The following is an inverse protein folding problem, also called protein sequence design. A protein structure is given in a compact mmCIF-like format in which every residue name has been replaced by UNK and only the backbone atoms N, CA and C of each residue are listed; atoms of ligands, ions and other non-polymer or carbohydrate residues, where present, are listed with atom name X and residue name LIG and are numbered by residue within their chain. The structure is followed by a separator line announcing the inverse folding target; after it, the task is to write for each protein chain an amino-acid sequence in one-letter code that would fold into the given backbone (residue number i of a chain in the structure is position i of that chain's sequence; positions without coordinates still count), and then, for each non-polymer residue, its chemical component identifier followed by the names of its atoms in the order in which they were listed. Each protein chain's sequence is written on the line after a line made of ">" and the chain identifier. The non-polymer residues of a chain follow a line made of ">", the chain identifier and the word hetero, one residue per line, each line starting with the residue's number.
data_IF_109255385486
#
_entry.id   IF_109255385486
#
_cell.length_a   1.000
_cell.length_b   1.000
_cell.length_c   1.000
_cell.angle_alpha   90.00
_cell.angle_beta   90.00
_cell.angle_gamma   90.00
#
_symmetry.space_group_name_H-M   'P 1'
#
loop_
_entity.id
_entity.type
_entity.pdbx_description
1 polymer ?
#
# COMPACT_ATOMS: atom_id res chain seq x y z
N UNK A 1 -22.76 17.24 -18.12
CA UNK A 1 -23.07 16.60 -16.74
C UNK A 1 -21.40 16.49 -16.27
N UNK A 2 -20.80 17.17 -15.45
CA UNK A 2 -19.60 16.51 -14.73
C UNK A 2 -19.56 16.36 -14.12
N UNK A 3 -19.26 14.62 -13.88
CA UNK A 3 -19.33 13.93 -12.14
C UNK A 3 -18.15 14.26 -11.30
N UNK A 4 -18.48 14.55 -10.47
CA UNK A 4 -17.66 14.92 -9.36
C UNK A 4 -17.13 14.01 -8.81
N UNK A 5 -15.72 13.76 -9.11
CA UNK A 5 -15.28 12.17 -8.29
C UNK A 5 -15.10 12.43 -7.25
N UNK A 6 -15.63 12.00 -6.46
CA UNK A 6 -15.11 12.30 -4.91
C UNK A 6 -14.20 10.75 -4.29
N UNK A 7 -12.99 11.55 -4.79
CA UNK A 7 -11.92 10.10 -4.39
C UNK A 7 -12.06 10.40 -3.02
N UNK A 8 -12.39 8.98 -2.39
CA UNK A 8 -12.67 8.51 -1.04
C UNK A 8 -11.22 8.08 -0.45
N UNK A 9 -10.20 8.81 0.05
CA UNK A 9 -9.09 8.24 1.10
C UNK A 9 -9.22 7.30 1.77
N UNK A 10 -8.43 5.99 1.57
CA UNK A 10 -8.98 5.06 2.46
C UNK A 10 -7.72 4.47 3.07
N UNK A 11 -7.67 4.07 4.06
CA UNK A 11 -6.53 3.45 5.05
C UNK A 11 -6.22 2.26 4.61
N UNK A 12 -4.97 1.62 4.14
CA UNK A 12 -3.97 0.57 3.45
C UNK A 12 -3.92 0.11 4.34
N UNK A 13 -3.28 -1.17 5.03
CA UNK A 13 -2.76 -2.18 5.30
C UNK A 13 -2.18 -3.14 4.47
N UNK A 14 -0.40 -3.37 4.50
CA UNK A 14 0.54 -4.15 3.82
C UNK A 14 1.27 -5.15 4.74
N UNK A 15 1.03 -6.00 4.53
CA UNK A 15 1.49 -6.92 5.44
C UNK A 15 2.45 -7.82 3.92
N UNK A 16 4.10 -7.56 4.55
CA UNK A 16 5.01 -8.14 3.45
C UNK A 16 6.17 -9.18 4.14
N UNK A 17 6.52 -10.06 3.74
CA UNK A 17 7.43 -11.12 4.10
C UNK A 17 9.20 -10.57 3.63
N UNK A 18 9.58 -10.24 4.08
CA UNK A 18 10.91 -9.60 3.59
C UNK A 18 12.30 -10.05 4.44
N UNK A 19 12.56 -11.03 3.89
CA UNK A 19 14.15 -11.82 4.69
C UNK A 19 13.30 -12.52 5.98
N UNK A 20 12.94 -13.14 5.88
CA UNK A 20 11.87 -13.90 6.83
C UNK A 20 11.69 -13.01 8.15
N UNK A 21 11.28 -11.62 8.34
CA UNK A 21 10.93 -10.84 8.85
C UNK A 21 9.61 -10.65 8.22
N UNK A 22 7.97 -10.36 9.12
CA UNK A 22 6.54 -9.80 8.65
C UNK A 22 6.84 -8.18 9.01
N UNK A 23 7.18 -7.94 8.17
CA UNK A 23 6.78 -6.18 7.98
C UNK A 23 5.30 -5.70 7.57
N UNK A 24 4.41 -4.88 8.58
CA UNK A 24 3.86 -4.45 8.97
C UNK A 24 3.23 -3.13 8.38
N UNK A 25 2.64 -2.27 7.81
CA UNK A 25 2.78 -1.19 7.48
C UNK A 25 1.15 -0.30 7.10
N UNK A 26 1.09 0.86 7.31
CA UNK A 26 -0.30 1.38 7.05
C UNK A 26 0.37 2.67 6.21
N UNK A 27 -1.31 2.94 4.94
CA UNK A 27 -0.65 4.15 4.40
C UNK A 27 -2.27 4.35 3.61
N UNK A 28 -2.08 5.93 3.92
CA UNK A 28 -3.67 6.71 3.20
C UNK A 28 -3.10 6.82 2.15
N UNK A 29 -4.59 6.11 0.99
CA UNK A 29 -4.38 5.90 -0.33
C UNK A 29 -5.85 5.85 -1.31
N UNK A 30 -6.14 6.20 -2.26
CA UNK A 30 -7.36 6.49 -2.94
C UNK A 30 -7.27 4.71 -3.61
N UNK A 31 -6.16 4.51 -4.23
CA UNK A 31 -6.35 2.85 -4.72
C UNK A 31 -5.23 2.56 -3.95
N UNK A 32 -5.64 1.14 -4.71
CA UNK A 32 -4.59 0.22 -4.36
C UNK A 32 -3.24 -0.51 -4.95
N UNK A 33 -3.00 0.23 -6.02
CA UNK A 33 -1.96 0.42 -7.00
C UNK A 33 -1.23 1.80 -6.03
N UNK A 34 -1.85 2.63 -5.67
CA UNK A 34 -1.01 3.98 -5.16
C UNK A 34 -0.61 3.71 -3.57
N UNK A 35 -1.46 2.57 -3.14
CA UNK A 35 -0.73 2.35 -1.45
C UNK A 35 0.43 1.11 -1.66
N UNK A 36 0.05 0.54 -2.94
CA UNK A 36 1.61 -0.60 -3.55
C UNK A 36 2.62 0.40 -3.55
N UNK A 37 2.55 1.49 -4.30
CA UNK A 37 3.40 2.13 -4.17
C UNK A 37 4.45 3.12 -3.11
N UNK A 38 3.41 3.39 -2.58
CA UNK A 38 3.85 3.91 -1.07
C UNK A 38 4.56 3.27 -0.45
N UNK A 39 3.75 1.70 -0.18
CA UNK A 39 4.35 0.51 0.57
C UNK A 39 6.02 0.23 0.28
N UNK A 40 6.22 0.01 -0.93
CA UNK A 40 7.15 -0.17 -1.97
C UNK A 40 8.24 0.87 -1.08
N UNK A 41 8.10 2.07 -1.35
CA UNK A 41 8.94 3.41 -1.11
C UNK A 41 9.46 3.44 0.72
N UNK A 42 8.33 3.05 1.41
CA UNK A 42 8.52 2.76 2.71
C UNK A 42 9.80 1.57 3.36
N UNK A 43 9.07 0.41 2.20
CA UNK A 43 10.28 -0.46 2.73
C UNK A 43 11.58 -0.33 1.88
N UNK A 44 11.56 0.54 0.71
CA UNK A 44 13.28 0.78 0.36
C UNK A 44 13.75 1.12 1.57
N UNK A 45 12.98 2.59 1.77
CA UNK A 45 13.55 3.26 3.14
C UNK A 45 14.09 2.68 4.32
N UNK A 46 12.68 1.94 4.48
CA UNK A 46 13.40 1.00 5.90
C UNK A 46 14.48 0.19 5.92
N UNK A 47 14.55 -0.48 4.41
CA UNK A 47 15.75 -1.90 4.41
C UNK A 47 17.24 -0.86 4.28
N UNK A 48 17.46 0.30 3.53
CA UNK A 48 17.95 1.41 2.49
C UNK A 48 18.59 -0.03 1.67
N UNK A 49 17.47 -0.24 1.20
CA UNK A 49 17.34 -0.97 -0.64
C UNK A 49 16.59 0.23 -1.66
N UNK A 50 16.70 -0.42 -2.76
CA UNK A 50 16.53 0.65 -4.02
C UNK A 50 15.06 0.28 -4.25
N UNK A 51 14.11 0.69 -4.62
CA UNK A 51 12.23 0.80 -5.16
C UNK A 51 12.59 -0.45 -6.01
N UNK A 52 13.46 -0.40 -6.71
CA UNK A 52 13.27 -1.52 -7.81
C UNK A 52 13.37 -3.00 -7.16
N UNK A 53 14.50 -2.91 -6.19
CA UNK A 53 14.59 -4.43 -5.21
C UNK A 53 13.49 -4.84 -4.84
N UNK A 54 12.80 -4.04 -4.27
CA UNK A 54 11.22 -4.28 -3.37
C UNK A 54 10.14 -4.56 -4.48
N UNK A 55 9.96 -3.68 -5.20
CA UNK A 55 9.42 -4.14 -6.20
C UNK A 55 9.23 -4.78 -7.23
N UNK A 56 10.56 -5.67 -7.57
CA UNK A 56 11.01 -6.78 -8.08
C UNK A 56 10.91 -7.96 -7.09
N UNK A 57 10.71 -7.58 -6.23
CA UNK A 57 10.46 -8.81 -4.91
C UNK A 57 9.20 -9.08 -4.88
N UNK A 58 8.52 -8.12 -4.82
CA UNK A 58 6.57 -7.96 -4.72
C UNK A 58 5.97 -7.81 -5.63
N UNK A 59 6.73 -8.97 -6.67
CA UNK A 59 6.07 -8.55 -8.32
C UNK A 59 4.38 -9.37 -8.11
N UNK A 60 4.17 -10.09 -7.57
CA UNK A 60 3.48 -10.95 -7.53
C UNK A 60 3.39 -12.28 -8.14
N UNK A 61 4.80 -12.80 -8.71
CA UNK A 61 4.97 -14.56 -8.87
C UNK A 61 4.62 -14.92 -7.95
N UNK A 62 5.36 -14.50 -6.26
CA UNK A 62 5.26 -15.18 -5.25
C UNK A 62 4.26 -14.48 -4.11
N UNK A 63 3.52 -15.56 -3.17
CA UNK A 63 2.28 -15.27 -1.93
C UNK A 63 3.72 -14.77 -0.77
N UNK A 64 4.32 -13.08 -1.07
CA UNK A 64 5.11 -13.00 -0.02
C UNK A 64 4.32 -11.62 0.75
N UNK A 65 3.39 -11.05 -0.65
CA UNK A 65 2.92 -9.73 0.22
C UNK A 65 1.13 -9.95 0.15
N UNK A 66 0.44 -9.07 1.15
CA UNK A 66 -0.70 -8.82 0.95
C UNK A 66 -1.35 -7.21 1.19
N UNK A 67 -2.26 -6.72 0.40
CA UNK A 67 -2.67 -5.37 0.53
C UNK A 67 -3.67 -5.63 1.13
N UNK A 68 -4.51 -5.45 2.32
CA UNK A 68 -5.66 -4.96 2.37
C UNK A 68 -6.52 -3.39 2.83
N UNK A 69 -7.62 -3.00 2.78
CA UNK A 69 -8.15 -1.85 3.10
C UNK A 69 -8.57 -2.59 4.82
N UNK A 70 -7.80 -1.57 5.71
CA UNK A 70 -8.34 -1.62 7.02
C UNK A 70 -9.32 -0.33 7.76
N UNK A 71 -9.97 0.10 7.12
CA UNK A 71 -10.83 1.44 7.25
C UNK A 71 -11.13 2.14 6.20
N UNK A 72 -12.06 1.97 5.53
CA UNK A 72 -13.48 3.08 4.80
C UNK A 72 -13.35 4.30 5.47
N UNK A 73 -13.19 5.41 5.37
CA UNK A 73 -14.16 6.59 5.91
C UNK A 73 -14.47 6.73 5.02
N UNK A 74 -16.00 6.92 5.18
CA UNK A 74 -16.72 7.76 4.87
C UNK A 74 -17.01 9.20 5.25
N UNK A 75 -16.78 10.35 4.35
CA UNK A 75 -16.54 11.76 5.19
C UNK A 75 -18.59 12.04 4.88
N UNK A 76 -19.34 11.04 6.20
CA UNK A 76 -19.97 12.30 6.08
C UNK A 76 -20.21 13.56 6.06
N UNK A 77 -20.91 14.29 5.47
CA UNK A 77 -21.42 15.73 5.04
C UNK A 77 -22.41 15.86 6.42
N UNK A 78 -21.85 16.65 7.51
CA UNK A 78 -23.12 16.73 8.81
C UNK A 78 -23.46 18.00 8.22
#
# INVERSE_FOLDING_TARGET
>A
MSKKVTSIKKNWKGLFSYSCELEKLFVHAYTKEQAKVMFFHRLAKKHDVSYGAVAGMFDGSKSNYQITIETEYREDDG
#
